data_IF_928376128898
#
_entry.id   IF_928376128898
#
_cell.length_a   1.000
_cell.length_b   1.000
_cell.length_c   1.000
_cell.angle_alpha   90.00
_cell.angle_beta   90.00
_cell.angle_gamma   90.00
#
_symmetry.space_group_name_H-M   'P 1'
#
loop_
_entity.id
_entity.type
_entity.pdbx_description
1 polymer ?
#
# COMPACT_ATOMS: atom_id res chain seq x y z
N UNK A 1 -43.78 -40.43 27.38
CA UNK A 1 -42.12 -40.13 27.24
C UNK A 1 -41.01 -40.80 26.65
N UNK A 2 -41.21 -40.15 24.96
CA UNK A 2 -40.56 -40.53 23.84
C UNK A 2 -40.06 -40.03 23.52
N UNK A 3 -38.72 -41.20 23.06
CA UNK A 3 -37.88 -41.36 21.78
C UNK A 3 -37.14 -40.07 21.81
N UNK A 4 -35.51 -39.96 21.69
CA UNK A 4 -34.59 -40.28 20.91
C UNK A 4 -34.39 -39.48 19.78
N UNK A 5 -33.70 -38.68 19.83
CA UNK A 5 -32.65 -38.41 18.20
C UNK A 5 -31.57 -38.03 17.90
N UNK A 6 -30.67 -38.62 18.38
CA UNK A 6 -29.47 -37.80 17.90
C UNK A 6 -28.77 -37.56 16.08
N UNK A 7 -28.08 -36.70 15.69
CA UNK A 7 -27.53 -36.20 14.97
C UNK A 7 -27.91 -35.31 13.97
N UNK A 8 -27.89 -34.43 12.84
CA UNK A 8 -26.33 -34.57 12.47
C UNK A 8 -25.20 -33.23 12.46
N UNK A 9 -23.83 -33.66 12.29
CA UNK A 9 -23.11 -32.43 11.58
C UNK A 9 -23.35 -32.16 10.31
N UNK A 10 -23.08 -30.64 10.82
CA UNK A 10 -23.00 -29.58 9.43
C UNK A 10 -21.92 -29.35 9.47
N UNK A 11 -20.94 -30.09 8.41
CA UNK A 11 -19.26 -29.63 8.27
C UNK A 11 -19.54 -28.55 7.32
N UNK A 12 -19.68 -27.08 7.56
CA UNK A 12 -19.83 -25.99 6.34
C UNK A 12 -18.11 -25.72 6.45
N UNK A 13 -17.38 -26.59 6.33
CA UNK A 13 -15.72 -26.18 5.72
C UNK A 13 -15.87 -25.31 3.88
N UNK A 14 -15.68 -24.25 4.12
CA UNK A 14 -15.18 -23.41 3.19
C UNK A 14 -16.39 -23.28 1.68
N UNK A 15 -16.75 -22.16 1.30
CA UNK A 15 -16.66 -21.67 0.08
C UNK A 15 -16.89 -19.78 -0.09
N UNK A 16 -15.59 -19.30 0.03
CA UNK A 16 -15.67 -18.25 -0.90
C UNK A 16 -16.82 -17.17 -0.91
N UNK A 17 -16.77 -16.00 0.05
CA UNK A 17 -17.34 -14.70 -0.37
C UNK A 17 -16.46 -14.13 -1.10
N UNK A 18 -15.53 -14.27 -1.73
CA UNK A 18 -14.41 -13.48 -2.55
C UNK A 18 -16.03 -12.48 -3.38
N UNK A 19 -15.48 -11.14 -3.62
CA UNK A 19 -16.33 -10.33 -4.01
C UNK A 19 -17.62 -9.52 -4.21
N UNK A 20 -17.50 -8.76 -3.03
CA UNK A 20 -18.50 -7.32 -2.89
C UNK A 20 -17.39 -6.22 -1.90
N UNK A 21 -16.97 -5.48 -2.66
CA UNK A 21 -17.68 -4.46 -4.00
C UNK A 21 -16.53 -3.49 -3.84
N UNK A 22 -15.99 -3.57 -5.10
CA UNK A 22 -14.71 -1.90 -5.38
C UNK A 22 -15.69 -1.40 -5.70
N UNK A 23 -16.52 0.06 -4.86
CA UNK A 23 -16.99 0.86 -4.78
C UNK A 23 -16.10 1.98 -5.25
N UNK A 24 -15.91 2.24 -6.79
CA UNK A 24 -15.48 3.38 -7.00
C UNK A 24 -16.21 4.76 -7.14
N UNK A 25 -16.02 5.22 -6.24
CA UNK A 25 -16.86 6.59 -5.65
C UNK A 25 -16.22 7.68 -6.08
N UNK A 26 -16.34 8.35 -7.62
CA UNK A 26 -16.15 9.93 -7.68
C UNK A 26 -15.03 10.55 -7.02
N UNK A 27 -14.01 10.44 -8.29
CA UNK A 27 -12.92 11.68 -8.64
C UNK A 27 -13.93 12.88 -8.67
N UNK A 28 -13.80 13.78 -7.03
CA UNK A 28 -14.30 15.10 -7.11
C UNK A 28 -13.69 15.89 -7.61
N UNK A 29 -13.63 16.36 -9.13
CA UNK A 29 -13.02 17.28 -9.67
C UNK A 29 -13.17 18.54 -8.95
N UNK A 30 -11.81 18.76 -7.66
CA UNK A 30 -11.32 20.05 -6.64
C UNK A 30 -10.17 20.63 -7.97
N UNK A 31 -10.69 21.36 -8.60
CA UNK A 31 -10.43 22.72 -9.11
C UNK A 31 -9.48 23.46 -7.92
N UNK A 32 -8.89 23.21 -7.53
CA UNK A 32 -8.43 23.55 -6.36
C UNK A 32 -7.12 23.99 -7.12
N UNK A 33 -6.64 25.83 -6.01
CA UNK A 33 -5.05 25.92 -6.99
C UNK A 33 -3.98 25.40 -7.54
N UNK A 34 -3.37 25.47 -8.09
CA UNK A 34 -2.27 25.30 -8.53
C UNK A 34 -1.52 26.36 -7.69
N UNK A 35 -0.83 25.61 -6.13
CA UNK A 35 -0.20 26.09 -5.73
C UNK A 35 1.24 24.99 -5.99
N UNK A 36 2.22 25.81 -6.89
CA UNK A 36 3.23 25.44 -7.03
C UNK A 36 4.02 24.71 -6.21
N UNK A 37 3.77 23.94 -5.58
CA UNK A 37 4.48 22.79 -4.81
C UNK A 37 5.88 22.67 -5.42
N UNK A 38 6.64 23.11 -4.97
CA UNK A 38 8.33 22.53 -5.17
C UNK A 38 8.38 21.42 -4.37
N UNK A 39 7.84 20.73 -5.33
CA UNK A 39 8.03 18.86 -5.18
C UNK A 39 9.22 18.26 -5.56
N UNK A 40 10.01 17.79 -4.43
CA UNK A 40 11.73 16.85 -5.24
C UNK A 40 10.95 16.33 -6.65
N UNK A 41 11.64 16.55 -7.65
CA UNK A 41 11.43 15.54 -8.98
C UNK A 41 12.86 14.49 -8.78
N UNK A 42 13.70 14.70 -7.82
CA UNK A 42 14.54 13.50 -7.15
C UNK A 42 14.77 13.10 -6.23
N UNK A 43 15.08 12.27 -5.58
CA UNK A 43 15.81 11.99 -4.04
C UNK A 43 16.84 12.37 -4.44
N UNK A 44 17.05 13.29 -2.53
CA UNK A 44 18.84 13.37 -2.06
C UNK A 44 19.62 11.84 -2.04
N UNK A 45 21.07 12.32 -1.96
CA UNK A 45 21.98 11.12 -2.18
C UNK A 45 21.78 10.56 -0.56
N UNK A 46 21.29 11.50 0.02
CA UNK A 46 20.62 10.94 1.67
C UNK A 46 19.89 9.85 1.76
N UNK A 47 18.60 10.48 1.01
CA UNK A 47 17.22 9.57 1.02
C UNK A 47 17.70 8.45 0.21
N UNK A 48 18.67 8.34 -1.09
CA UNK A 48 18.68 7.48 -1.97
C UNK A 48 19.88 6.42 -1.07
N UNK A 49 21.01 7.00 -0.23
CA UNK A 49 21.60 5.77 0.86
C UNK A 49 20.59 4.75 1.84
N UNK A 50 19.78 5.63 2.24
CA UNK A 50 18.81 5.44 3.39
C UNK A 50 17.88 4.32 2.60
N UNK A 51 17.43 4.67 1.39
CA UNK A 51 16.15 3.71 1.23
C UNK A 51 17.65 2.10 0.79
N UNK A 52 18.54 2.46 0.03
CA UNK A 52 19.39 1.37 0.03
C UNK A 52 19.56 0.27 1.09
N UNK A 53 20.05 1.25 2.46
CA UNK A 53 19.79 0.40 3.37
C UNK A 53 18.64 -0.58 3.85
N UNK A 54 17.46 0.20 3.64
CA UNK A 54 16.52 -0.47 4.02
C UNK A 54 15.82 -1.79 2.56
N UNK A 55 16.19 -1.31 1.90
CA UNK A 55 15.54 -2.26 0.75
C UNK A 55 17.02 -2.44 -0.77
N UNK A 56 18.03 -3.27 -0.04
CA UNK A 56 19.50 -3.55 -0.99
C UNK A 56 18.88 -4.34 -2.36
N UNK A 57 19.30 -3.54 -3.07
CA UNK A 57 19.40 -3.93 -4.88
C UNK A 57 18.09 -2.65 -4.94
N UNK A 58 17.52 -1.77 -4.45
CA UNK A 58 16.42 -0.92 -5.10
C UNK A 58 16.97 -0.31 -6.17
N UNK A 59 15.99 -0.37 -7.25
CA UNK A 59 16.27 0.41 -8.61
C UNK A 59 15.65 1.90 -8.17
N UNK A 60 16.06 2.62 -8.25
CA UNK A 60 15.80 4.23 -7.90
C UNK A 60 16.38 4.95 -9.11
N UNK A 61 16.79 4.26 -10.15
CA UNK A 61 16.85 5.08 -11.43
C UNK A 61 15.20 5.24 -12.02
N UNK A 62 15.20 6.64 -12.82
CA UNK A 62 13.64 6.99 -13.54
C UNK A 62 12.71 6.85 -12.51
N UNK A 63 12.45 7.25 -11.49
CA UNK A 63 11.70 7.31 -10.22
C UNK A 63 10.84 8.65 -11.37
N UNK A 64 9.24 8.27 -11.12
CA UNK A 64 8.36 9.08 -11.08
C UNK A 64 8.26 10.17 -9.77
N UNK A 65 7.80 11.47 -10.31
CA UNK A 65 7.54 12.48 -9.09
C UNK A 65 7.11 11.82 -7.88
N UNK A 66 5.84 11.32 -8.77
CA UNK A 66 5.10 10.88 -7.25
C UNK A 66 5.73 9.41 -6.27
N UNK A 67 6.39 8.69 -7.31
CA UNK A 67 7.44 7.78 -6.38
C UNK A 67 8.65 8.85 -5.43
N UNK A 68 9.36 9.49 -5.73
CA UNK A 68 9.75 10.31 -5.34
C UNK A 68 9.41 10.97 -4.22
N UNK A 69 8.18 11.34 -3.91
CA UNK A 69 7.05 11.56 -2.63
C UNK A 69 6.82 10.71 -1.43
N UNK A 70 6.09 9.31 -2.55
CA UNK A 70 6.13 8.59 -1.81
C UNK A 70 7.14 8.00 -0.74
N UNK A 71 8.30 7.79 -1.88
CA UNK A 71 9.43 7.51 -1.03
C UNK A 71 10.10 7.88 -0.02
N UNK A 72 10.08 9.26 -0.19
CA UNK A 72 10.16 10.22 1.12
C UNK A 72 9.56 10.30 2.29
N UNK A 73 8.33 10.28 1.93
CA UNK A 73 7.00 10.32 3.23
C UNK A 73 7.20 8.55 3.94
N UNK A 74 7.80 7.88 3.28
CA UNK A 74 8.12 6.77 3.93
C UNK A 74 9.23 6.81 4.88
N UNK A 75 10.55 7.46 4.12
CA UNK A 75 11.54 7.12 5.07
C UNK A 75 11.16 8.28 6.40
N UNK A 76 10.55 9.55 6.29
CA UNK A 76 10.54 10.02 7.08
C UNK A 76 9.23 9.79 8.33
N UNK A 77 8.66 8.25 7.75
CA UNK A 77 7.48 8.11 8.49
C UNK A 77 8.19 7.62 9.94
N UNK A 78 6.92 7.95 10.57
CA UNK A 78 7.74 6.74 12.23
C UNK A 78 7.72 5.45 12.10
N UNK A 79 7.05 4.73 10.75
CA UNK A 79 6.60 3.58 10.38
C UNK A 79 7.55 2.35 10.63
N UNK A 80 7.16 0.93 11.24
CA UNK A 80 8.71 -0.05 11.39
C UNK A 80 8.51 -0.72 10.04
N UNK A 81 7.66 -0.90 9.06
CA UNK A 81 7.87 -1.38 7.55
C UNK A 81 8.28 -0.96 6.89
N UNK A 82 9.21 0.05 6.97
CA UNK A 82 9.91 1.24 5.45
C UNK A 82 10.06 0.27 4.41
N UNK A 83 10.52 -0.85 4.71
CA UNK A 83 11.54 -1.79 3.73
C UNK A 83 10.30 -2.22 2.59
N UNK A 84 9.32 -2.84 3.05
CA UNK A 84 8.13 -3.44 2.48
C UNK A 84 7.30 -2.45 2.00
N UNK A 85 7.06 -1.28 2.26
CA UNK A 85 6.82 0.23 1.85
C UNK A 85 7.08 0.48 0.47
N UNK A 86 8.39 0.80 0.56
CA UNK A 86 9.45 1.00 -0.13
C UNK A 86 9.83 -0.05 -1.17
N UNK A 87 9.55 -1.26 -1.13
CA UNK A 87 9.34 -2.25 -2.03
C UNK A 87 7.62 -2.39 -2.82
N UNK A 88 6.92 -1.70 -2.09
CA UNK A 88 5.69 -1.43 -3.20
C UNK A 88 5.96 -0.36 -3.45
N UNK A 89 6.31 1.08 -3.50
CA UNK A 89 6.19 2.20 -4.53
C UNK A 89 6.98 1.50 -5.71
N UNK A 90 7.98 0.76 -5.52
CA UNK A 90 8.49 0.50 -6.39
C UNK A 90 8.28 -0.57 -7.73
N UNK A 91 7.66 -1.25 -7.43
CA UNK A 91 6.96 -2.52 -7.82
C UNK A 91 5.89 -1.87 -8.70
#
# INVERSE_FOLDING_TARGET
>A
MSSVAKSPKTDERKLEMKRILLAATALSIAAGAASAMNNPTELSNVDRSEIKRLVPNADLSNLTVAQVQALQSVIYSEENAKGGQIRAILN
#
